data_IF_449386422778
#
_entry.id   IF_449386422778
#
_cell.length_a   1.000
_cell.length_b   1.000
_cell.length_c   1.000
_cell.angle_alpha   90.00
_cell.angle_beta   90.00
_cell.angle_gamma   90.00
#
_symmetry.space_group_name_H-M   'P 1'
#
loop_
_entity.id
_entity.type
_entity.pdbx_description
1 polymer ?
#
# COMPACT_ATOMS: atom_id res chain seq x y z
N UNK A 1 -27.63 15.22 26.06
CA UNK A 1 -26.66 15.64 25.08
C UNK A 1 -27.12 14.59 24.08
N UNK A 2 -28.39 15.02 23.42
CA UNK A 2 -28.46 13.82 21.93
C UNK A 2 -27.32 13.32 21.36
N UNK A 3 -27.42 12.18 20.56
CA UNK A 3 -26.06 12.10 19.84
C UNK A 3 -27.01 11.95 18.79
N UNK A 4 -26.93 12.75 17.98
CA UNK A 4 -27.37 12.76 16.41
C UNK A 4 -27.27 11.85 15.86
N UNK A 5 -28.42 10.64 15.45
CA UNK A 5 -27.75 9.70 14.85
C UNK A 5 -28.25 9.84 13.51
N UNK A 6 -27.17 10.90 12.60
CA UNK A 6 -27.03 11.00 11.13
C UNK A 6 -26.98 9.98 10.85
N UNK A 7 -27.87 9.10 9.93
CA UNK A 7 -27.09 7.96 9.80
C UNK A 7 -27.30 8.28 7.91
N UNK A 8 -26.06 8.15 7.60
CA UNK A 8 -25.65 8.52 6.64
C UNK A 8 -26.86 8.36 5.15
N UNK A 9 -27.18 9.54 4.35
CA UNK A 9 -28.30 9.00 3.49
C UNK A 9 -27.69 7.94 2.19
N UNK A 10 -28.53 6.59 2.39
CA UNK A 10 -28.10 5.17 1.40
C UNK A 10 -28.01 5.94 -0.01
N UNK A 11 -27.93 6.67 -0.77
CA UNK A 11 -28.12 7.42 -2.00
C UNK A 11 -26.05 7.91 -1.53
N UNK A 12 -26.18 8.68 -0.48
CA UNK A 12 -24.13 9.28 -0.41
C UNK A 12 -23.57 8.35 -0.32
N UNK A 13 -23.81 7.49 0.67
CA UNK A 13 -22.92 5.93 1.21
C UNK A 13 -22.88 5.15 -0.63
N UNK A 14 -23.86 4.85 -1.28
CA UNK A 14 -23.63 4.40 -3.10
C UNK A 14 -22.91 5.03 -3.52
N UNK A 15 -22.41 6.31 -3.91
CA UNK A 15 -21.88 7.11 -4.14
C UNK A 15 -20.20 7.48 -3.51
N UNK A 16 -20.38 7.27 -2.46
CA UNK A 16 -19.03 7.17 -1.81
C UNK A 16 -18.52 5.85 -2.19
N UNK A 17 -19.29 4.63 -2.10
CA UNK A 17 -18.48 3.57 -2.98
C UNK A 17 -18.30 3.54 -4.10
N UNK A 18 -19.17 3.68 -5.23
CA UNK A 18 -18.36 4.15 -6.56
C UNK A 18 -17.57 4.93 -6.77
N UNK A 19 -17.54 6.12 -5.72
CA UNK A 19 -16.29 6.55 -6.07
C UNK A 19 -14.78 6.27 -5.85
N UNK A 20 -15.16 5.45 -4.56
CA UNK A 20 -13.98 4.70 -3.90
C UNK A 20 -13.36 3.49 -4.66
N UNK A 21 -14.59 3.42 -5.38
CA UNK A 21 -13.94 2.03 -6.41
C UNK A 21 -13.37 2.21 -7.86
N UNK A 22 -14.12 3.99 -8.22
CA UNK A 22 -13.62 4.34 -9.51
C UNK A 22 -11.69 4.89 -9.63
N UNK A 23 -11.78 5.75 -8.12
CA UNK A 23 -10.85 5.92 -7.74
C UNK A 23 -9.74 5.05 -7.67
N UNK A 24 -9.49 3.59 -7.14
CA UNK A 24 -9.09 2.43 -6.65
C UNK A 24 -8.67 1.94 -8.56
N UNK A 25 -9.89 1.79 -9.51
CA UNK A 25 -9.45 1.69 -10.60
C UNK A 25 -8.54 2.18 -11.04
N UNK A 26 -8.67 3.91 -11.27
CA UNK A 26 -7.67 4.78 -11.34
C UNK A 26 -6.08 4.74 -11.01
N UNK A 27 -5.92 4.42 -9.80
CA UNK A 27 -4.79 4.37 -8.76
C UNK A 27 -3.84 3.39 -9.18
N UNK A 28 -5.26 2.00 -9.72
CA UNK A 28 -4.47 0.60 -10.06
C UNK A 28 -3.72 1.19 -11.71
N UNK A 29 -4.68 1.64 -12.52
CA UNK A 29 -4.48 1.85 -13.88
C UNK A 29 -3.07 2.80 -14.29
N UNK A 30 -2.81 3.53 -13.24
CA UNK A 30 -2.00 4.81 -13.17
C UNK A 30 -1.06 4.09 -12.86
N UNK A 31 -0.92 3.47 -11.67
CA UNK A 31 0.43 2.86 -10.84
C UNK A 31 1.05 1.96 -11.73
N UNK A 32 -0.01 0.97 -12.31
CA UNK A 32 0.58 -0.13 -13.22
C UNK A 32 1.55 0.59 -14.37
N UNK A 33 0.97 1.55 -15.12
CA UNK A 33 0.86 1.76 -16.59
C UNK A 33 2.20 2.88 -16.03
N UNK A 34 2.58 3.27 -15.17
CA UNK A 34 3.77 3.79 -14.62
C UNK A 34 5.01 2.74 -14.75
N UNK A 35 4.52 1.87 -13.55
CA UNK A 35 5.61 0.62 -13.10
C UNK A 35 5.97 -0.09 -14.70
N UNK A 36 5.05 -0.25 -15.67
CA UNK A 36 5.22 -0.72 -16.57
C UNK A 36 6.75 -0.11 -17.69
N UNK A 37 6.27 1.08 -17.97
CA UNK A 37 7.15 2.22 -18.48
C UNK A 37 8.53 1.96 -17.85
N UNK A 38 8.82 2.31 -16.49
CA UNK A 38 9.64 2.44 -16.00
C UNK A 38 10.48 1.14 -16.31
N UNK A 39 10.18 -0.57 -16.05
CA UNK A 39 10.40 -1.82 -16.17
C UNK A 39 10.98 -1.67 -17.22
N UNK A 40 10.23 -1.36 -18.51
CA UNK A 40 10.85 -1.13 -19.71
C UNK A 40 11.57 -0.43 -20.27
N UNK A 41 11.89 0.44 -19.75
CA UNK A 41 12.89 1.71 -19.97
C UNK A 41 14.36 1.14 -19.52
N UNK A 42 14.16 0.63 -17.89
CA UNK A 42 14.80 0.07 -16.81
C UNK A 42 15.70 -1.26 -17.81
N UNK A 43 15.03 -1.53 -18.23
CA UNK A 43 15.64 -2.60 -18.87
C UNK A 43 16.44 -2.56 -19.95
N UNK A 44 15.71 -1.65 -20.82
CA UNK A 44 16.82 -1.08 -21.94
C UNK A 44 17.64 -0.35 -22.10
N UNK A 45 18.18 0.48 -20.88
CA UNK A 45 18.92 1.04 -20.11
C UNK A 45 19.86 0.08 -19.49
N UNK A 46 19.62 -0.85 -18.83
CA UNK A 46 20.51 -2.07 -18.28
C UNK A 46 21.58 -2.62 -19.48
N UNK A 47 20.76 -3.23 -20.14
CA UNK A 47 21.37 -3.86 -21.59
C UNK A 47 22.38 -2.65 -22.59
N UNK A 48 22.07 -1.18 -22.42
CA UNK A 48 22.75 -0.59 -23.28
C UNK A 48 23.71 0.07 -22.31
N UNK A 49 23.60 0.02 -21.23
CA UNK A 49 25.09 0.39 -20.45
C UNK A 49 25.91 -0.99 -20.04
N UNK A 50 25.46 -1.96 -19.81
CA UNK A 50 26.39 -2.80 -18.92
C UNK A 50 26.17 -4.05 -19.79
N UNK A 51 25.58 -4.18 -21.10
CA UNK A 51 26.08 -5.58 -22.02
C UNK A 51 25.65 -6.81 -21.35
N UNK A 52 26.65 -7.35 -21.49
CA UNK A 52 26.61 -8.67 -20.83
C UNK A 52 26.14 -8.92 -19.25
N UNK A 53 26.59 -7.86 -18.85
CA UNK A 53 26.47 -7.77 -17.23
C UNK A 53 24.79 -7.29 -16.54
N UNK A 54 24.22 -6.98 -17.42
CA UNK A 54 22.77 -6.03 -17.52
C UNK A 54 22.05 -6.78 -16.55
N UNK A 55 22.51 -7.84 -16.27
CA UNK A 55 21.45 -9.07 -15.77
C UNK A 55 21.20 -9.23 -13.84
N UNK A 56 22.64 -7.92 -13.21
CA UNK A 56 22.60 -8.75 -12.09
C UNK A 56 22.13 -8.68 -10.81
N UNK A 57 21.05 -7.11 -11.09
CA UNK A 57 20.05 -7.24 -10.19
C UNK A 57 18.81 -6.76 -10.94
N UNK A 58 18.67 -6.32 -12.19
CA UNK A 58 17.33 -6.24 -12.66
C UNK A 58 16.93 -8.08 -12.90
N UNK A 59 17.88 -8.72 -13.40
CA UNK A 59 17.26 -10.29 -13.35
C UNK A 59 16.71 -10.78 -12.15
N UNK A 60 17.08 -10.06 -10.93
CA UNK A 60 16.25 -10.98 -9.64
C UNK A 60 15.18 -10.88 -9.81
N UNK A 61 13.98 -10.12 -11.16
CA UNK A 61 12.98 -9.47 -11.12
C UNK A 61 12.26 -10.94 -11.46
N UNK A 62 13.03 -12.16 -12.02
CA UNK A 62 11.84 -13.29 -13.11
C UNK A 62 12.01 -13.81 -11.90
N UNK A 63 12.19 -13.39 -10.02
CA UNK A 63 11.91 -14.54 -9.28
C UNK A 63 10.80 -14.39 -8.80
N UNK A 64 9.62 -13.23 -9.18
CA UNK A 64 8.76 -13.02 -9.26
C UNK A 64 7.70 -12.69 -10.75
N UNK A 65 8.34 -12.46 -11.31
CA UNK A 65 8.24 -12.03 -12.67
C UNK A 65 8.04 -13.09 -14.23
N UNK A 66 7.41 -14.04 -13.51
CA UNK A 66 7.61 -15.47 -14.71
C UNK A 66 7.82 -14.85 -16.10
N UNK A 67 8.92 -15.62 -16.99
CA UNK A 67 9.51 -15.33 -18.18
C UNK A 67 10.22 -13.94 -18.26
N UNK A 68 10.04 -13.00 -16.91
CA UNK A 68 11.75 -12.11 -17.61
C UNK A 68 12.93 -12.14 -17.68
N UNK A 69 13.55 -11.90 -18.59
CA UNK A 69 14.83 -11.79 -18.58
C UNK A 69 15.25 -10.44 -18.84
N UNK A 70 16.87 -9.63 -18.60
CA UNK A 70 17.09 -8.77 -19.26
C UNK A 70 17.30 -8.80 -20.55
N UNK A 71 16.07 -8.57 -21.12
CA UNK A 71 16.39 -8.92 -22.65
C UNK A 71 15.39 -7.87 -23.27
N UNK A 72 15.42 -7.67 -24.57
CA UNK A 72 14.32 -6.90 -25.39
C UNK A 72 12.93 -7.14 -25.33
N UNK A 73 12.50 -8.42 -25.42
CA UNK A 73 11.76 -9.40 -25.03
C UNK A 73 11.53 -9.27 -24.08
N UNK A 74 11.98 -9.66 -23.01
CA UNK A 74 11.68 -10.15 -21.08
C UNK A 74 11.22 -8.83 -20.83
N UNK A 75 11.85 -7.52 -21.57
CA UNK A 75 11.45 -6.05 -21.21
C UNK A 75 9.70 -5.77 -21.49
N UNK A 76 8.72 -6.55 -22.39
CA UNK A 76 7.30 -6.50 -22.17
C UNK A 76 7.20 -7.56 -21.30
N UNK A 77 7.52 -8.84 -21.34
CA UNK A 77 6.96 -9.69 -20.17
C UNK A 77 7.27 -8.79 -18.94
N UNK A 78 8.55 -7.91 -18.44
CA UNK A 78 8.72 -7.34 -17.33
C UNK A 78 7.39 -6.34 -17.10
N UNK A 79 7.09 -5.28 -18.21
CA UNK A 79 6.30 -4.35 -18.21
C UNK A 79 4.83 -5.14 -18.04
N UNK A 80 4.32 -6.08 -18.81
CA UNK A 80 3.74 -6.46 -18.38
C UNK A 80 2.77 -6.99 -16.66
N UNK A 81 4.05 -8.06 -16.22
CA UNK A 81 4.38 -8.07 -14.68
C UNK A 81 3.98 -6.73 -13.70
N UNK A 82 4.64 -5.83 -14.23
CA UNK A 82 5.13 -4.68 -13.05
C UNK A 82 3.55 -3.92 -13.41
N UNK A 83 2.91 -3.76 -14.44
CA UNK A 83 1.30 -3.40 -14.64
C UNK A 83 0.47 -3.92 -13.11
N UNK A 84 0.67 -5.31 -13.70
CA UNK A 84 -0.51 -6.41 -12.91
C UNK A 84 -0.04 -6.45 -11.59
N UNK A 85 1.06 -6.25 -10.90
CA UNK A 85 1.72 -5.95 -9.48
C UNK A 85 1.41 -4.87 -8.78
N UNK A 86 2.03 -3.96 -9.58
CA UNK A 86 2.20 -2.37 -8.70
C UNK A 86 0.47 -1.62 -8.82
N UNK A 87 -0.21 -2.47 -9.99
CA UNK A 87 -1.60 -1.99 -10.29
C UNK A 87 -2.53 -3.10 -9.84
N UNK A 88 -2.62 -3.74 -9.11
CA UNK A 88 -3.30 -4.58 -8.10
C UNK A 88 -2.85 -4.12 -6.89
N UNK A 89 -1.54 -3.93 -6.43
CA UNK A 89 -1.18 -3.58 -5.39
C UNK A 89 -1.64 -1.99 -5.01
N UNK A 90 -1.71 -1.10 -6.28
CA UNK A 90 -2.25 0.49 -5.71
C UNK A 90 -3.45 0.48 -5.49
N UNK A 91 -4.39 -0.67 -6.17
CA UNK A 91 -5.64 -0.31 -6.29
C UNK A 91 -6.20 -0.99 -5.14
N UNK A 92 -5.61 -2.10 -4.64
CA UNK A 92 -6.02 -2.62 -3.32
C UNK A 92 -5.95 -1.56 -1.88
N UNK A 93 -4.66 -1.44 -1.98
CA UNK A 93 -4.31 0.34 -1.05
C UNK A 93 -5.20 1.01 -1.03
N UNK A 94 -5.81 1.42 -1.68
CA UNK A 94 -6.83 2.76 -2.11
C UNK A 94 -7.88 2.33 -1.37
N UNK A 95 -8.26 1.22 -1.93
CA UNK A 95 -9.59 0.35 -1.10
C UNK A 95 -9.56 -0.09 0.08
N UNK A 96 -8.37 -0.53 0.75
CA UNK A 96 -8.50 -0.81 2.12
C UNK A 96 -8.31 0.83 2.80
N UNK A 97 -7.89 2.12 2.12
CA UNK A 97 -7.52 3.65 2.58
C UNK A 97 -8.99 3.87 2.68
N UNK A 98 -9.54 3.73 1.71
CA UNK A 98 -11.10 4.62 1.39
C UNK A 98 -11.99 3.64 1.95
N UNK A 99 -12.02 2.52 2.36
CA UNK A 99 -13.05 1.92 3.21
C UNK A 99 -12.66 2.19 4.46
N UNK A 100 -11.26 2.66 5.25
CA UNK A 100 -11.25 3.02 6.67
C UNK A 100 -11.37 4.43 7.15
N UNK A 101 -10.66 5.15 6.09
CA UNK A 101 -11.23 6.16 5.98
C UNK A 101 -11.86 7.24 5.54
N UNK A 102 -12.36 6.88 4.59
CA UNK A 102 -13.86 7.29 3.66
C UNK A 102 -14.91 7.58 4.03
N UNK A 103 -15.17 6.69 5.12
CA UNK A 103 -16.62 6.41 6.12
C UNK A 103 -16.69 7.84 6.81
N UNK A 104 -15.30 7.88 7.34
CA UNK A 104 -14.89 9.02 8.65
C UNK A 104 -14.88 10.00 8.11
N UNK A 105 -14.51 10.74 6.91
CA UNK A 105 -14.43 11.53 6.09
C UNK A 105 -15.96 12.14 5.50
N UNK A 106 -16.53 10.70 4.84
CA UNK A 106 -17.63 11.69 4.79
C UNK A 106 -18.76 12.10 6.30
N UNK A 107 -18.41 11.70 7.38
CA UNK A 107 -19.13 12.02 8.37
C UNK A 107 -18.70 13.09 8.51
N UNK A 108 -17.39 13.67 8.34
CA UNK A 108 -16.83 15.31 8.95
C UNK A 108 -17.29 16.34 7.55
N UNK A 109 -17.39 15.83 6.30
CA UNK A 109 -17.70 16.59 5.05
C UNK A 109 -19.35 16.86 4.80
N UNK A 110 -19.82 15.83 5.39
CA UNK A 110 -21.08 16.18 5.29
C UNK A 110 -21.79 16.21 6.53
N UNK A 111 -20.90 16.53 8.10
CA UNK A 111 -21.21 16.98 8.87
C UNK A 111 -21.80 18.13 8.57
N UNK A 112 -23.13 18.78 8.30
CA UNK A 112 -23.51 19.91 8.62
C UNK A 112 -23.65 21.09 9.80
N UNK A 113 -22.39 21.17 10.48
CA UNK A 113 -22.41 21.97 11.60
C UNK A 113 -22.27 23.35 10.66
N UNK A 114 -23.00 24.42 10.68
CA UNK A 114 -22.76 25.75 10.34
C UNK A 114 -21.57 26.42 10.74
N UNK A 115 -20.63 26.63 10.65
CA UNK A 115 -19.45 27.76 11.11
C UNK A 115 -19.80 29.08 11.20
N UNK A 116 -19.77 29.48 12.06
CA UNK A 116 -20.51 30.73 11.91
C UNK A 116 -19.28 31.89 11.43
N UNK A 117 -18.04 31.20 11.13
CA UNK A 117 -17.20 31.62 10.08
C UNK A 117 -17.17 30.48 8.69
N UNK A 118 -17.43 31.25 8.18
CA UNK A 118 -17.39 30.76 6.57
C UNK A 118 -15.93 30.43 6.23
N UNK A 119 -14.71 30.74 6.55
CA UNK A 119 -13.38 31.17 6.48
C UNK A 119 -12.73 30.42 6.92
N UNK A 120 -13.14 29.99 8.15
CA UNK A 120 -11.99 29.37 9.11
C UNK A 120 -12.71 27.72 10.21
N UNK A 121 -13.15 26.92 9.12
CA UNK A 121 -12.83 25.44 9.16
C UNK A 121 -11.16 25.53 9.67
N UNK A 122 -10.82 24.79 11.37
CA UNK A 122 -9.02 24.57 11.27
C UNK A 122 -8.88 23.48 10.63
N UNK A 123 -8.75 23.68 9.21
CA UNK A 123 -8.48 22.32 8.86
C UNK A 123 -6.79 22.04 8.54
N UNK A 124 -6.83 21.32 10.03
CA UNK A 124 -5.82 20.96 10.77
C UNK A 124 -5.83 19.26 10.74
N UNK A 125 -5.72 18.73 9.87
CA UNK A 125 -5.60 17.10 9.48
C UNK A 125 -5.33 16.47 10.75
N UNK A 126 -5.97 16.26 11.61
CA UNK A 126 -5.34 15.33 12.66
C UNK A 126 -5.38 13.26 12.24
N UNK A 127 -4.48 13.08 12.48
CA UNK A 127 -4.12 11.58 12.21
C UNK A 127 -4.74 10.65 12.90
N UNK A 128 -5.66 9.71 12.51
CA UNK A 128 -6.43 8.69 12.55
C UNK A 128 -5.68 7.40 13.14
N UNK A 129 -5.01 7.18 14.14
CA UNK A 129 -3.69 6.11 14.43
C UNK A 129 -4.18 5.02 13.73
N UNK A 130 -5.55 4.72 14.74
CA UNK A 130 -6.52 2.95 14.19
C UNK A 130 -6.60 2.70 12.72
N UNK A 131 -7.20 3.84 11.88
CA UNK A 131 -7.20 3.92 10.38
C UNK A 131 -6.31 3.63 9.51
N UNK A 132 -4.84 4.66 9.98
CA UNK A 132 -3.53 4.75 9.50
C UNK A 132 -2.99 3.31 10.00
N UNK A 133 -3.27 2.56 11.12
CA UNK A 133 -2.28 1.05 11.46
C UNK A 133 -2.96 0.08 10.74
N UNK A 134 -4.37 0.44 10.67
CA UNK A 134 -5.12 -0.77 9.96
C UNK A 134 -5.25 -1.16 8.60
N UNK A 135 -4.98 0.16 8.15
CA UNK A 135 -4.69 0.20 6.30
C UNK A 135 -3.18 0.15 6.20
N UNK A 136 -1.92 0.64 6.84
CA UNK A 136 -0.78 -0.19 6.33
C UNK A 136 -0.51 -1.47 7.35
N UNK A 137 -0.93 -1.23 8.22
CA UNK A 137 -0.02 -2.59 8.47
C UNK A 137 -1.02 -3.63 7.68
N UNK A 138 -2.76 -3.80 7.36
CA UNK A 138 -2.89 -4.61 6.80
C UNK A 138 -1.95 -4.56 5.08
N UNK A 139 -1.34 -3.58 4.86
CA UNK A 139 -0.91 -3.49 3.42
C UNK A 139 0.53 -4.10 3.21
N UNK A 140 1.25 -3.79 4.56
CA UNK A 140 2.51 -4.47 4.92
C UNK A 140 2.34 -6.32 5.16
N UNK A 141 1.16 -6.59 6.39
CA UNK A 141 1.56 -8.15 6.03
C UNK A 141 0.26 -8.78 5.24
N UNK A 142 -0.32 -8.47 4.42
CA UNK A 142 -0.93 -8.75 3.55
C UNK A 142 0.23 -9.24 2.41
N UNK A 143 0.92 -8.04 1.85
CA UNK A 143 1.74 -7.71 1.42
C UNK A 143 3.44 -8.86 1.45
N UNK A 144 3.22 -9.12 2.24
CA UNK A 144 4.63 -10.09 3.24
C UNK A 144 4.27 -11.76 2.78
N UNK A 145 2.95 -12.26 3.00
CA UNK A 145 2.72 -13.15 3.02
C UNK A 145 2.14 -13.45 2.05
N UNK A 146 1.90 -12.66 0.96
CA UNK A 146 1.31 -12.79 -0.60
C UNK A 146 2.68 -12.86 -1.61
N UNK A 147 3.54 -12.08 -1.62
CA UNK A 147 4.81 -12.59 -1.19
C UNK A 147 5.57 -13.85 -1.18
N UNK A 148 5.66 -14.11 0.00
CA UNK A 148 6.03 -15.38 -0.02
C UNK A 148 5.41 -16.76 -0.28
N UNK A 149 3.80 -16.77 -0.21
CA UNK A 149 3.20 -17.24 -1.17
C UNK A 149 3.75 -17.60 -2.55
N UNK A 150 3.54 -16.24 -2.91
CA UNK A 150 4.14 -16.36 -4.31
C UNK A 150 5.48 -16.98 -4.49
N UNK A 151 6.21 -16.90 -3.84
CA UNK A 151 7.83 -17.47 -3.97
C UNK A 151 7.78 -19.27 -3.83
N UNK A 152 7.12 -19.58 -2.85
CA UNK A 152 6.47 -20.94 -2.51
C UNK A 152 6.01 -21.29 -3.95
N UNK A 153 4.48 -21.12 -4.26
CA UNK A 153 4.23 -21.39 -5.11
C UNK A 153 4.95 -21.56 -6.78
N UNK A 154 5.81 -20.86 -6.71
CA UNK A 154 7.25 -20.61 -8.04
C UNK A 154 8.25 -21.58 -7.52
N UNK A 155 8.06 -22.25 -6.57
CA UNK A 155 8.99 -23.03 -6.39
C UNK A 155 10.52 -21.96 -6.25
N UNK A 156 10.66 -20.86 -5.94
CA UNK A 156 11.29 -19.75 -6.25
C UNK A 156 12.05 -19.52 -4.79
N UNK A 157 11.42 -20.00 -3.93
CA UNK A 157 11.96 -19.82 -2.62
C UNK A 157 13.59 -19.65 -2.02
N UNK A 158 13.58 -21.23 -1.90
CA UNK A 158 15.33 -20.93 -2.21
C UNK A 158 16.58 -20.29 -2.78
N UNK A 159 15.83 -19.92 -4.15
CA UNK A 159 16.13 -18.81 -5.02
C UNK A 159 16.29 -17.27 -4.07
N UNK A 160 15.70 -16.92 -3.10
CA UNK A 160 15.28 -15.99 -2.92
C UNK A 160 16.13 -15.17 -1.23
N UNK A 161 17.68 -15.36 -1.72
CA UNK A 161 18.05 -14.84 -0.40
C UNK A 161 17.41 -13.81 0.50
N UNK A 162 17.17 -12.73 -0.09
CA UNK A 162 16.76 -11.55 0.16
C UNK A 162 15.43 -11.76 0.93
N UNK A 163 14.42 -12.79 0.80
CA UNK A 163 13.47 -12.86 1.52
C UNK A 163 14.19 -13.42 2.70
N UNK A 164 14.97 -14.61 2.53
CA UNK A 164 15.18 -15.51 3.59
C UNK A 164 16.00 -14.81 4.83
N UNK A 165 16.48 -13.73 4.34
CA UNK A 165 17.16 -12.80 5.21
C UNK A 165 15.91 -12.10 6.39
N UNK A 166 14.69 -11.78 6.18
CA UNK A 166 13.79 -11.32 6.60
C UNK A 166 13.77 -11.95 8.35
N UNK A 167 13.74 -13.25 7.70
CA UNK A 167 14.23 -14.34 9.14
C UNK A 167 14.99 -13.55 10.39
N UNK A 168 16.04 -12.58 9.90
CA UNK A 168 16.57 -12.28 11.01
C UNK A 168 15.84 -10.96 11.89
N UNK A 169 14.85 -10.70 10.92
CA UNK A 169 14.24 -9.15 11.79
C UNK A 169 12.81 -9.39 12.01
N UNK A 170 11.95 -10.61 11.63
CA UNK A 170 10.79 -11.25 12.06
C UNK A 170 10.78 -12.93 12.67
N UNK A 171 10.71 -12.77 13.65
CA UNK A 171 10.49 -14.08 14.89
C UNK A 171 9.33 -14.96 14.06
N UNK A 172 9.92 -16.43 14.08
CA UNK A 172 9.06 -17.39 13.11
C UNK A 172 8.78 -17.06 11.84
N UNK A 173 9.52 -15.89 11.10
CA UNK A 173 9.61 -16.62 9.77
C UNK A 173 10.22 -17.14 8.79
N UNK A 174 9.59 -17.73 8.25
CA UNK A 174 10.35 -18.68 7.08
C UNK A 174 9.78 -17.94 5.95
N UNK A 175 10.42 -18.69 4.40
CA UNK A 175 9.75 -18.56 3.59
C UNK A 175 9.04 -19.57 2.77
N UNK A 176 8.40 -20.38 3.76
CA UNK A 176 6.73 -21.47 3.41
C UNK A 176 5.77 -20.17 3.74
N UNK A 177 4.46 -21.26 3.14
CA UNK A 177 3.22 -20.62 3.55
C UNK A 177 3.18 -19.98 5.10
N UNK A 178 3.20 -21.22 6.33
CA UNK A 178 2.83 -21.21 7.68
C UNK A 178 3.58 -19.84 8.02
N UNK A 179 5.40 -19.71 7.63
CA UNK A 179 6.20 -18.88 8.04
C UNK A 179 5.83 -17.48 7.47
N UNK A 180 5.35 -17.57 6.32
CA UNK A 180 4.94 -16.44 5.88
C UNK A 180 3.75 -15.71 6.39
N UNK A 181 2.82 -16.80 6.97
CA UNK A 181 1.79 -16.42 7.41
C UNK A 181 1.97 -15.69 9.22
N UNK A 182 2.75 -16.40 9.60
CA UNK A 182 3.32 -15.98 10.89
C UNK A 182 3.72 -14.25 10.84
N UNK A 183 4.95 -14.56 9.96
CA UNK A 183 5.84 -13.19 9.88
C UNK A 183 4.70 -12.13 8.99
N UNK A 184 3.74 -12.61 8.39
CA UNK A 184 2.73 -11.65 7.96
C UNK A 184 1.76 -10.67 9.12
N UNK A 185 1.44 -11.60 10.11
CA UNK A 185 0.62 -11.49 11.12
C UNK A 185 1.74 -10.52 12.24
N UNK A 186 3.11 -10.91 12.31
CA UNK A 186 3.84 -9.85 13.10
C UNK A 186 4.42 -8.58 12.72
N UNK A 187 4.37 -8.54 11.14
CA UNK A 187 4.86 -6.87 10.31
C UNK A 187 3.42 -6.46 10.44
N UNK A 188 2.47 -6.95 10.38
CA UNK A 188 1.03 -6.31 10.76
C UNK A 188 0.93 -5.53 11.96
N UNK A 189 1.14 -6.47 13.24
CA UNK A 189 1.24 -5.96 14.79
C UNK A 189 1.75 -4.89 14.61
N UNK A 190 3.32 -4.87 14.89
CA UNK A 190 4.51 -4.14 14.54
C UNK A 190 4.04 -2.65 13.48
N UNK A 191 3.69 -2.55 12.17
CA UNK A 191 3.23 -1.84 11.55
C UNK A 191 2.10 -0.76 12.34
N UNK A 192 1.15 -1.51 12.41
CA UNK A 192 0.25 -0.90 13.22
C UNK A 192 0.25 -0.37 14.33
N UNK A 193 1.11 -1.08 15.44
CA UNK A 193 1.55 0.38 16.88
C UNK A 193 2.51 1.14 16.69
N UNK A 194 3.54 1.09 15.49
CA UNK A 194 4.43 2.41 14.95
C UNK A 194 3.29 3.11 14.57
N UNK A 195 2.09 3.09 13.54
CA UNK A 195 1.05 3.56 12.94
C UNK A 195 0.62 4.72 13.81
N UNK A 196 0.08 3.92 15.45
CA UNK A 196 -0.57 4.60 16.35
C UNK A 196 0.23 5.41 16.77
N UNK A 197 2.04 5.02 16.98
CA UNK A 197 2.50 5.63 17.99
C UNK A 197 2.73 7.10 17.18
N UNK A 198 3.04 6.94 15.44
CA UNK A 198 3.21 8.13 14.87
C UNK A 198 2.17 9.32 14.99
N UNK A 199 1.13 8.46 14.91
CA UNK A 199 -0.01 9.47 14.94
C UNK A 199 -0.49 10.40 16.36
N UNK A 200 -0.05 9.65 17.62
CA UNK A 200 -0.12 10.11 18.56
C UNK A 200 1.28 11.49 19.07
N UNK A 201 2.46 11.07 18.04
CA UNK A 201 3.16 11.79 18.05
C UNK A 201 2.86 13.73 17.14
N UNK A 202 2.27 12.70 16.28
CA UNK A 202 1.66 13.82 15.38
C UNK A 202 0.56 14.75 15.90
N UNK A 203 -0.47 14.37 16.99
CA UNK A 203 -1.56 15.20 17.16
C UNK A 203 -1.03 15.65 18.21
N UNK A 204 -0.03 15.45 19.02
CA UNK A 204 0.84 16.02 20.66
C UNK A 204 1.55 17.32 20.03
N UNK A 205 1.87 16.60 18.92
CA UNK A 205 2.70 18.27 18.30
C UNK A 205 1.88 19.49 17.64
N UNK A 206 0.87 19.14 16.90
CA UNK A 206 -0.10 19.66 16.31
C UNK A 206 -1.12 20.52 17.57
N UNK A 207 -1.00 19.53 18.84
CA UNK A 207 -1.69 20.63 19.99
C UNK A 207 -0.97 21.02 20.13
N UNK A 208 0.54 21.21 20.65
CA UNK A 208 1.53 21.72 21.52
C UNK A 208 1.52 23.25 20.42
N UNK A 209 1.26 23.41 19.20
CA UNK A 209 1.82 24.33 18.23
C UNK A 209 0.16 25.26 18.31
N UNK A 210 -0.48 24.97 18.28
CA UNK A 210 -1.91 25.50 18.95
C UNK A 210 -2.35 26.06 20.23
N UNK A 211 -1.77 25.34 21.26
CA UNK A 211 -1.94 26.25 22.27
C UNK A 211 -0.90 27.60 22.56
N UNK A 212 0.62 27.59 21.69
CA UNK A 212 1.16 28.32 21.68
C UNK A 212 0.89 29.70 20.30
N UNK A 213 -0.04 29.46 20.00
CA UNK A 213 -0.91 30.43 19.46
C UNK A 213 -2.12 31.49 19.62
#
# INVERSE_FOLDING_TARGET
MQAANHKLNPVNLKLLNAAIRFNSLMLGLTGGTLSAIVIYFATHMSIAKWGADSGNYLGLLAVFFPGYSVTSGGAWIGAFWAFIYVGVISSLSYRLYGRVLGTRIADILLSTQPSDNPVLKPTILRLHGMSLGLAVGAMAGLGLFCSTAWLVLRGTAESSVHAALLANYIPGYTVSIFGGLLGGLELFVFVFVASLLLAAVYNKIVEVRHTKA
#
